data_IF_974654686262
#
_entry.id   IF_974654686262
#
_cell.length_a   1.000
_cell.length_b   1.000
_cell.length_c   1.000
_cell.angle_alpha   90.00
_cell.angle_beta   90.00
_cell.angle_gamma   90.00
#
_symmetry.space_group_name_H-M   'P 1'
#
loop_
_entity.id
_entity.type
_entity.pdbx_description
1 polymer ?
#
# COMPACT_ATOMS: atom_id res chain seq x y z
N UNK A 1 -34.06 43.85 2.32
CA UNK A 1 -32.94 43.44 2.01
C UNK A 1 -33.08 41.67 2.75
N UNK A 2 -33.48 41.17 1.11
CA UNK A 2 -33.92 39.66 1.80
C UNK A 2 -32.56 38.84 1.26
N UNK A 3 -32.09 37.77 2.12
CA UNK A 3 -31.18 37.41 2.18
C UNK A 3 -31.51 35.71 1.08
N UNK A 4 -30.59 35.48 0.03
CA UNK A 4 -30.48 34.49 -0.82
C UNK A 4 -30.95 33.46 0.42
N UNK A 5 -32.00 32.65 -0.41
CA UNK A 5 -32.56 30.95 0.24
C UNK A 5 -31.33 30.32 0.29
N UNK A 6 -31.01 29.51 1.36
CA UNK A 6 -29.68 28.08 0.29
C UNK A 6 -30.06 27.31 0.09
N UNK A 7 -29.67 27.36 -1.42
CA UNK A 7 -29.40 26.30 -2.64
C UNK A 7 -29.17 25.20 -2.36
N UNK A 8 -30.37 24.19 -1.87
CA UNK A 8 -30.69 22.85 -1.90
C UNK A 8 -29.48 22.32 -2.50
N UNK A 9 -28.33 21.47 -1.60
CA UNK A 9 -27.42 20.94 -2.62
C UNK A 9 -28.02 19.68 -3.52
N UNK A 10 -27.24 19.23 -4.92
CA UNK A 10 -27.71 18.32 -4.85
C UNK A 10 -27.39 16.87 -4.21
N UNK A 11 -28.02 16.16 -4.40
CA UNK A 11 -27.49 14.82 -4.10
C UNK A 11 -26.21 14.51 -4.56
N UNK A 12 -25.24 13.79 -4.15
CA UNK A 12 -24.24 13.25 -4.79
C UNK A 12 -24.13 12.12 -5.55
N UNK A 13 -23.79 12.48 -6.79
CA UNK A 13 -23.57 11.06 -7.37
C UNK A 13 -22.98 10.05 -6.98
N UNK A 14 -23.20 8.85 -7.49
CA UNK A 14 -22.38 7.24 -6.96
C UNK A 14 -20.77 7.41 -6.92
N UNK A 15 -20.12 8.26 -7.70
CA UNK A 15 -18.72 8.63 -8.08
C UNK A 15 -18.48 9.71 -7.09
N UNK A 16 -19.30 10.57 -6.69
CA UNK A 16 -18.44 11.12 -5.77
C UNK A 16 -18.59 10.55 -4.34
N UNK A 17 -19.81 10.06 -4.18
CA UNK A 17 -20.04 9.27 -2.81
C UNK A 17 -18.44 8.06 -2.79
N UNK A 18 -17.84 7.56 -3.76
CA UNK A 18 -17.42 7.05 -3.92
C UNK A 18 -15.89 7.16 -3.61
N UNK A 19 -15.43 8.31 -3.85
CA UNK A 19 -14.22 9.36 -3.84
C UNK A 19 -14.63 9.77 -2.61
N UNK A 20 -15.54 10.13 -1.70
CA UNK A 20 -15.92 10.01 -0.47
C UNK A 20 -15.17 9.24 0.72
N UNK A 21 -15.86 7.72 0.22
CA UNK A 21 -15.71 6.94 0.92
C UNK A 21 -13.93 6.43 0.32
N UNK A 22 -13.78 6.30 -0.51
CA UNK A 22 -12.30 6.07 -0.35
C UNK A 22 -11.12 7.52 0.22
N UNK A 23 -11.18 8.80 0.24
CA UNK A 23 -10.80 9.79 1.05
C UNK A 23 -11.12 9.39 2.79
N UNK A 24 -11.89 8.56 3.29
CA UNK A 24 -11.78 7.94 4.43
C UNK A 24 -11.76 6.75 5.10
N UNK A 25 -11.47 5.65 3.70
CA UNK A 25 -9.87 4.54 4.00
C UNK A 25 -9.05 5.00 4.36
N UNK A 26 -8.79 6.19 4.52
CA UNK A 26 -7.46 6.96 4.29
C UNK A 26 -7.09 6.65 6.27
N UNK A 27 -8.65 6.58 6.74
CA UNK A 27 -8.46 7.02 8.21
C UNK A 27 -8.08 5.36 9.07
N UNK A 28 -8.46 4.41 8.43
CA UNK A 28 -8.40 2.19 8.16
C UNK A 28 -7.14 2.34 8.09
N UNK A 29 -6.31 2.73 6.79
CA UNK A 29 -4.80 2.88 6.94
C UNK A 29 -4.01 3.27 7.54
N UNK A 30 -4.31 4.43 8.31
CA UNK A 30 -3.50 4.81 9.52
C UNK A 30 -3.36 3.91 10.72
N UNK A 31 -4.65 3.54 10.69
CA UNK A 31 -4.89 3.06 12.14
C UNK A 31 -4.47 1.11 12.14
N UNK A 32 -4.35 1.05 10.92
CA UNK A 32 -3.37 -0.52 10.67
C UNK A 32 -1.94 -0.30 10.56
N UNK A 33 -1.25 1.32 10.33
CA UNK A 33 0.12 1.80 10.45
C UNK A 33 0.45 1.48 11.79
N UNK A 34 -0.07 1.70 12.70
CA UNK A 34 -0.16 1.97 14.20
C UNK A 34 0.12 0.56 14.79
N UNK A 35 -0.57 -0.80 14.04
CA UNK A 35 0.08 -2.01 14.61
C UNK A 35 1.43 -2.02 14.05
N UNK A 36 2.11 -1.60 13.71
CA UNK A 36 3.41 -2.04 13.04
C UNK A 36 4.47 -1.43 13.86
N UNK A 37 5.51 -2.63 14.17
CA UNK A 37 6.33 -2.58 14.84
C UNK A 37 7.44 -1.08 14.93
N UNK A 38 7.15 -0.77 16.50
CA UNK A 38 7.82 0.64 16.75
C UNK A 38 9.37 1.33 15.61
N UNK A 39 9.89 0.02 15.17
CA UNK A 39 11.07 -0.29 14.17
C UNK A 39 10.98 -0.18 12.99
N UNK A 40 9.21 -0.33 12.19
CA UNK A 40 8.74 -0.30 11.23
C UNK A 40 8.43 0.76 10.59
N UNK A 41 8.48 1.92 9.78
CA UNK A 41 8.07 2.78 9.64
C UNK A 41 7.12 2.33 8.53
N UNK A 42 5.91 3.44 8.01
CA UNK A 42 4.92 2.79 7.38
C UNK A 42 5.48 2.23 5.90
N UNK A 43 6.39 3.42 5.32
CA UNK A 43 7.36 3.51 4.09
C UNK A 43 8.16 2.25 3.92
N UNK A 44 9.04 1.29 4.99
CA UNK A 44 9.16 0.00 5.28
C UNK A 44 8.71 -0.90 4.93
N UNK A 45 7.19 -0.86 6.00
CA UNK A 45 6.79 -2.14 5.42
C UNK A 45 5.60 -2.13 4.14
N UNK A 46 5.89 -0.92 3.39
CA UNK A 46 5.18 -1.16 1.43
C UNK A 46 6.40 -1.50 1.39
N UNK A 47 7.53 -1.12 1.11
CA UNK A 47 8.42 -1.82 0.53
C UNK A 47 8.81 -3.00 0.31
N UNK A 48 8.69 -3.67 1.87
CA UNK A 48 8.82 -5.08 1.86
C UNK A 48 7.43 -5.95 1.54
N UNK A 49 6.73 -5.44 1.24
CA UNK A 49 5.32 -6.12 0.89
C UNK A 49 5.39 -6.19 -0.92
N UNK A 50 6.38 -5.12 -1.62
CA UNK A 50 6.34 -4.25 -2.73
C UNK A 50 7.61 -5.70 -3.38
N UNK A 51 8.49 -5.70 -2.61
CA UNK A 51 9.44 -6.96 -2.66
C UNK A 51 8.73 -8.26 -2.41
N UNK A 52 7.86 -8.60 -1.59
CA UNK A 52 7.27 -10.23 -1.40
C UNK A 52 6.67 -10.34 -2.60
N UNK A 53 5.84 -9.00 -3.22
CA UNK A 53 4.59 -9.30 -4.21
C UNK A 53 5.15 -9.26 -5.35
N UNK A 54 6.26 -9.02 -6.03
CA UNK A 54 6.96 -8.45 -7.31
C UNK A 54 8.39 -9.29 -7.31
N UNK A 55 8.57 -10.05 -6.53
CA UNK A 55 10.23 -10.63 -5.96
C UNK A 55 11.22 -9.47 -6.28
N UNK A 56 12.62 -9.92 -6.71
CA UNK A 56 13.17 -9.03 -6.59
C UNK A 56 13.53 -7.75 -7.77
N UNK A 57 14.15 -6.62 -7.43
CA UNK A 57 13.87 -6.02 -8.74
C UNK A 57 15.17 -4.61 -7.95
N UNK A 58 15.48 -3.73 -9.11
CA UNK A 58 16.22 -3.00 -8.96
C UNK A 58 15.63 -1.47 -8.54
N UNK A 59 16.38 -0.45 -7.73
CA UNK A 59 15.70 1.28 -6.98
C UNK A 59 14.71 1.50 -7.83
N UNK A 60 14.96 1.65 -9.03
CA UNK A 60 14.36 2.45 -10.29
C UNK A 60 13.13 2.16 -10.36
N UNK A 61 12.64 0.67 -10.35
CA UNK A 61 11.67 0.05 -10.37
C UNK A 61 10.80 0.00 -8.92
N UNK A 62 11.46 -0.43 -7.64
CA UNK A 62 10.59 0.19 -6.90
C UNK A 62 10.39 1.86 -6.65
N UNK A 63 11.18 2.59 -7.35
CA UNK A 63 10.69 3.95 -6.94
C UNK A 63 9.32 4.24 -7.73
N UNK A 64 9.37 3.60 -8.60
CA UNK A 64 8.29 3.63 -9.69
C UNK A 64 6.87 2.66 -9.62
N UNK A 65 7.17 2.06 -8.69
CA UNK A 65 6.06 0.78 -7.95
C UNK A 65 5.57 1.87 -6.45
N UNK A 66 5.94 3.18 -6.08
CA UNK A 66 5.70 3.56 -4.69
C UNK A 66 5.65 5.05 -5.39
N UNK A 67 5.18 5.02 -6.27
CA UNK A 67 5.18 6.75 -7.16
C UNK A 67 6.03 7.92 -6.16
N UNK A 68 7.03 7.38 -6.22
CA UNK A 68 7.98 8.63 -5.19
C UNK A 68 9.44 8.81 -5.87
N UNK A 69 10.04 9.83 -5.49
CA UNK A 69 11.36 10.11 -5.98
C UNK A 69 12.53 9.33 -5.74
N UNK A 70 13.36 8.58 -6.24
CA UNK A 70 14.47 7.35 -6.63
C UNK A 70 15.21 7.58 -5.17
N UNK A 71 15.73 9.21 -4.59
CA UNK A 71 16.44 9.53 -3.39
C UNK A 71 15.47 9.37 -2.08
N UNK A 72 14.14 9.47 -2.36
CA UNK A 72 13.23 9.21 -1.45
C UNK A 72 13.53 7.52 -1.02
N UNK A 73 13.07 7.28 -2.45
CA UNK A 73 12.74 5.24 -2.04
C UNK A 73 14.21 4.71 -1.81
N UNK A 74 15.40 5.89 -2.16
CA UNK A 74 17.34 5.11 -1.86
C UNK A 74 16.77 5.44 0.06
N UNK A 75 16.67 6.21 0.67
CA UNK A 75 16.82 6.60 1.91
C UNK A 75 15.67 5.37 2.97
N UNK A 76 14.36 4.84 2.12
CA UNK A 76 13.59 3.82 2.61
C UNK A 76 14.70 2.32 2.90
N UNK A 77 15.19 2.45 1.35
CA UNK A 77 15.74 1.16 1.23
C UNK A 77 17.36 1.04 2.00
N UNK A 78 17.95 2.43 2.41
CA UNK A 78 19.11 2.13 2.97
C UNK A 78 18.69 1.89 4.68
N UNK A 79 17.30 2.23 4.92
CA UNK A 79 17.36 1.80 6.66
C UNK A 79 16.84 0.20 6.34
N UNK A 80 16.10 -0.25 5.70
CA UNK A 80 15.28 -1.89 5.51
C UNK A 80 17.01 -2.99 5.49
N UNK A 81 18.00 -2.12 4.64
CA UNK A 81 19.25 -2.85 4.73
C UNK A 81 20.06 -2.84 5.84
N UNK A 82 20.08 -1.67 6.50
CA UNK A 82 20.77 -1.98 7.92
C UNK A 82 19.49 -2.55 9.00
N UNK A 83 18.37 -2.62 8.84
CA UNK A 83 18.06 -3.58 9.83
C UNK A 83 17.81 -5.38 9.25
N UNK A 84 18.38 -5.21 8.36
CA UNK A 84 18.78 -6.88 7.94
C UNK A 84 17.32 -7.40 7.32
N UNK A 85 16.71 -6.46 6.91
CA UNK A 85 15.37 -7.05 6.11
C UNK A 85 15.29 -7.24 4.95
N UNK A 86 15.74 -6.71 4.01
CA UNK A 86 16.41 -6.50 2.64
C UNK A 86 18.33 -6.72 2.39
N UNK A 87 18.40 -7.31 1.25
CA UNK A 87 19.59 -7.11 0.92
C UNK A 87 19.81 -6.35 -0.18
N UNK A 88 20.97 -5.36 -0.78
CA UNK A 88 21.52 -4.84 -1.55
C UNK A 88 22.20 -5.39 -2.70
N UNK A 89 22.22 -6.32 -3.48
CA UNK A 89 23.44 -7.01 -4.42
C UNK A 89 23.85 -6.52 -5.63
N UNK A 90 24.80 -6.87 -5.76
CA UNK A 90 25.08 -6.28 -7.57
C UNK A 90 24.21 -7.44 -8.47
N UNK A 91 23.90 -6.72 -9.28
CA UNK A 91 22.73 -7.37 -10.01
C UNK A 91 24.03 -8.56 -11.32
N UNK A 92 23.74 -9.79 -11.24
CA UNK A 92 24.44 -10.74 -12.03
C UNK A 92 24.55 -10.46 -13.33
N UNK A 93 23.39 -9.67 -14.05
CA UNK A 93 23.48 -9.27 -14.88
C UNK A 93 24.21 -7.82 -15.79
N UNK A 94 24.60 -6.95 -14.34
CA UNK A 94 24.77 -5.80 -14.47
C UNK A 94 25.75 -5.25 -13.65
N UNK A 95 26.53 -5.72 -13.15
CA UNK A 95 27.15 -5.64 -11.93
C UNK A 95 27.36 -3.90 -11.23
N UNK A 96 26.66 -3.19 -12.15
CA UNK A 96 26.96 -1.62 -12.29
C UNK A 96 25.64 -1.35 -11.85
N UNK A 97 24.31 -2.25 -11.66
CA UNK A 97 23.06 -1.77 -11.30
C UNK A 97 22.89 -2.77 -9.70
N UNK A 98 22.08 -2.51 -9.00
CA UNK A 98 21.66 -3.38 -7.68
C UNK A 98 20.28 -3.64 -7.25
N UNK A 99 20.31 -5.07 -6.86
CA UNK A 99 19.24 -5.95 -7.14
C UNK A 99 18.93 -5.59 -5.65
N UNK A 100 17.26 -5.36 -5.23
CA UNK A 100 16.91 -5.71 -4.19
C UNK A 100 16.25 -6.94 -3.54
N UNK A 101 16.27 -7.63 -2.66
CA UNK A 101 16.10 -8.81 -2.46
C UNK A 101 15.51 -8.50 -0.63
N UNK A 102 14.10 -9.16 -0.43
CA UNK A 102 13.90 -9.37 0.58
C UNK A 102 14.39 -10.66 1.79
N UNK A 103 14.85 -10.27 2.80
CA UNK A 103 15.67 -11.66 3.80
C UNK A 103 14.50 -12.32 4.24
N UNK A 104 14.92 -13.37 4.91
CA UNK A 104 13.94 -14.48 5.46
C UNK A 104 13.36 -13.44 6.61
N UNK A 105 14.62 -12.50 7.35
CA UNK A 105 14.37 -11.95 8.32
C UNK A 105 13.30 -10.77 8.00
N UNK A 106 13.37 -9.97 7.30
CA UNK A 106 12.09 -9.62 6.23
C UNK A 106 10.92 -9.74 5.88
N UNK A 107 11.03 -11.35 5.51
CA UNK A 107 9.29 -12.20 5.44
C UNK A 107 8.88 -12.66 6.88
N UNK A 108 9.88 -12.72 7.54
CA UNK A 108 9.15 -12.95 9.24
C UNK A 108 8.61 -11.48 9.68
N UNK A 109 9.27 -10.83 9.39
CA UNK A 109 8.29 -9.23 9.89
C UNK A 109 7.27 -8.99 9.07
N UNK A 110 7.19 -9.33 7.69
CA UNK A 110 5.90 -9.02 7.07
C UNK A 110 4.71 -9.77 7.01
N UNK A 111 4.94 -11.13 7.67
CA UNK A 111 3.93 -11.71 8.10
C UNK A 111 3.54 -11.99 10.06
N UNK A 112 4.58 -11.32 10.98
CA UNK A 112 4.29 -10.60 12.12
C UNK A 112 2.86 -9.27 11.60
N UNK A 113 3.46 -8.83 10.86
CA UNK A 113 2.32 -7.34 10.46
C UNK A 113 1.35 -7.72 10.10
N UNK A 114 1.20 -8.48 9.01
CA UNK A 114 0.02 -9.48 8.15
C UNK A 114 -0.76 -9.96 9.78
N UNK A 115 -0.57 -10.78 10.41
CA UNK A 115 -1.16 -11.37 11.51
C UNK A 115 -1.65 -10.46 12.60
N UNK A 116 -0.98 -9.12 12.61
CA UNK A 116 -1.36 -8.09 13.49
C UNK A 116 -2.73 -7.30 12.54
N UNK A 117 -2.63 -7.25 11.15
CA UNK A 117 -3.42 -6.48 10.78
C UNK A 117 -4.82 -7.30 10.68
N UNK A 118 -4.46 -8.64 10.27
CA UNK A 118 -5.36 -9.65 9.98
C UNK A 118 -6.76 -9.52 11.57
N UNK A 119 -5.75 -9.94 12.36
CA UNK A 119 -6.28 -9.74 14.12
C UNK A 119 -7.26 -8.34 14.20
N UNK A 120 -6.48 -7.34 13.79
CA UNK A 120 -7.09 -6.01 14.08
C UNK A 120 -8.60 -6.32 13.48
N UNK A 121 -8.48 -6.42 11.61
CA UNK A 121 -9.41 -6.92 10.69
C UNK A 121 -10.56 -7.43 11.14
N UNK A 122 -10.23 -8.69 11.88
CA UNK A 122 -10.97 -9.64 12.49
C UNK A 122 -11.70 -9.24 13.71
N UNK A 123 -11.38 -8.45 14.33
CA UNK A 123 -11.96 -7.55 15.48
C UNK A 123 -13.27 -6.40 14.94
N UNK A 124 -12.69 -5.90 14.00
CA UNK A 124 -13.56 -4.45 13.67
C UNK A 124 -14.49 -4.80 13.00
N UNK A 125 -14.24 -6.22 11.96
CA UNK A 125 -15.60 -6.39 11.16
C UNK A 125 -16.19 -7.87 11.50
N UNK A 126 -16.18 -8.13 13.35
CA UNK A 126 -17.02 -8.90 13.90
C UNK A 126 -18.61 -9.57 13.21
N UNK A 127 -19.02 -8.67 12.98
CA UNK A 127 -20.40 -8.49 12.91
C UNK A 127 -21.08 -8.27 11.31
N UNK A 128 -19.33 -8.43 10.69
CA UNK A 128 -19.84 -8.41 9.25
C UNK A 128 -20.00 -10.32 8.36
N UNK A 129 -20.80 -10.23 7.74
CA UNK A 129 -20.94 -12.16 7.38
C UNK A 129 -19.78 -12.48 6.25
N UNK A 130 -19.22 -13.23 6.24
CA UNK A 130 -18.03 -13.90 5.28
C UNK A 130 -18.15 -13.44 4.02
N UNK A 131 -20.03 -13.43 3.30
CA UNK A 131 -20.11 -12.92 1.95
C UNK A 131 -19.76 -11.74 2.08
N UNK A 132 -20.24 -10.85 2.90
CA UNK A 132 -19.74 -9.30 2.85
C UNK A 132 -18.28 -9.16 2.34
N UNK A 133 -17.63 -9.97 3.06
CA UNK A 133 -15.98 -9.73 3.25
C UNK A 133 -15.41 -10.04 1.68
N UNK A 134 -15.72 -11.10 1.45
CA UNK A 134 -15.91 -11.40 -0.01
C UNK A 134 -15.57 -10.34 -1.38
N UNK A 135 -17.15 -10.07 -1.14
CA UNK A 135 -17.55 -9.15 -2.08
C UNK A 135 -16.48 -7.63 -1.98
N UNK A 136 -16.33 -7.46 -0.74
CA UNK A 136 -15.62 -6.28 -0.17
C UNK A 136 -14.29 -6.51 -0.76
N UNK A 137 -13.71 -7.68 -0.66
CA UNK A 137 -12.58 -8.28 -1.22
C UNK A 137 -12.14 -8.40 -3.14
N UNK A 138 -13.53 -8.43 -3.25
CA UNK A 138 -13.45 -8.52 -5.06
C UNK A 138 -13.54 -7.17 -5.23
N UNK A 139 -14.49 -6.44 -4.77
CA UNK A 139 -14.55 -4.98 -5.88
C UNK A 139 -13.32 -4.34 -5.37
N UNK A 140 -12.23 -4.47 -4.25
CA UNK A 140 -11.22 -3.74 -3.82
C UNK A 140 -10.09 -4.27 -5.12
N UNK A 141 -10.09 -5.62 -5.67
CA UNK A 141 -9.55 -6.22 -5.89
C UNK A 141 -9.85 -5.94 -7.74
N UNK A 142 -10.81 -5.22 -7.90
CA UNK A 142 -11.34 -4.46 -9.19
C UNK A 142 -11.14 -3.37 -9.51
N UNK A 143 -11.54 -2.65 -8.58
CA UNK A 143 -10.89 -1.31 -8.54
C UNK A 143 -9.43 -1.05 -8.55
N UNK A 144 -8.47 -1.69 -7.89
CA UNK A 144 -6.77 -1.78 -7.97
C UNK A 144 -6.77 -1.86 -9.74
N UNK A 145 -7.62 -2.88 -10.05
CA UNK A 145 -6.80 -3.42 -11.49
C UNK A 145 -7.57 -2.04 -12.62
N UNK A 146 -8.37 -1.66 -12.56
CA UNK A 146 -9.13 -0.37 -13.49
C UNK A 146 -7.98 0.50 -13.07
N UNK A 147 -7.60 0.89 -12.06
CA UNK A 147 -6.38 2.15 -12.06
C UNK A 147 -4.86 1.66 -12.97
N UNK A 148 -4.31 0.07 -12.37
CA UNK A 148 -3.38 -0.13 -13.29
C UNK A 148 -3.34 -0.24 -14.70
N UNK A 149 -4.87 -0.26 -15.07
CA UNK A 149 -4.68 -0.89 -16.71
C UNK A 149 -4.56 0.77 -16.93
N UNK A 150 -4.93 1.73 -16.94
CA UNK A 150 -5.01 3.03 -16.81
C UNK A 150 -3.82 4.04 -16.90
N UNK A 151 -2.84 3.47 -16.04
CA UNK A 151 -1.13 3.62 -16.28
C UNK A 151 -0.51 3.21 -17.42
N UNK A 152 -0.77 2.34 -18.02
CA UNK A 152 -0.43 1.36 -19.35
C UNK A 152 -1.65 1.79 -20.49
N UNK A 153 -1.14 4.15 -20.91
CA UNK A 153 -1.60 4.26 -21.42
C UNK A 153 -1.00 3.49 -23.18
N UNK A 154 -1.58 3.80 -24.57
CA UNK A 154 -0.70 3.23 -25.18
C UNK A 154 0.65 3.73 -25.77
N UNK A 155 1.02 2.70 -26.38
CA UNK A 155 2.57 2.53 -26.29
C UNK A 155 2.28 3.33 -28.08
#
# INVERSE_FOLDING_TARGET
>A
MDAPAPVAARPPTRHEELARQLTGIGAVKRDLARLLPADCPPAAGAVMTLLDRHGEMRLSRLADLMAIDISVTSRHVAHLVDRGWITRDADPGDGRCRILRLTPAGRALLAEIGARHTGALERALADWSAHDIDVLNTLLARLRSSFQLQDKGPA
#
